data_IF_231063392409
#
_entry.id   IF_231063392409
#
_cell.length_a   1.000
_cell.length_b   1.000
_cell.length_c   1.000
_cell.angle_alpha   90.00
_cell.angle_beta   90.00
_cell.angle_gamma   90.00
#
_symmetry.space_group_name_H-M   'P 1'
#
loop_
_entity.id
_entity.type
_entity.pdbx_description
1 polymer ?
#
# COMPACT_ATOMS: atom_id res chain seq x y z
N UNK A 1 -2.84 -19.34 5.23
CA UNK A 1 -1.91 -18.03 4.66
C UNK A 1 -2.52 -16.94 5.28
N UNK A 2 -2.14 -16.20 6.12
CA UNK A 2 -2.84 -14.43 6.41
C UNK A 2 -2.19 -14.28 5.09
N UNK A 3 -3.77 -13.15 4.05
CA UNK A 3 -3.17 -12.53 3.32
C UNK A 3 -2.64 -11.43 3.53
N UNK A 4 -1.77 -10.73 2.70
CA UNK A 4 -1.15 -9.35 3.64
C UNK A 4 -2.87 -8.03 3.73
N UNK A 5 -3.56 -8.30 2.75
CA UNK A 5 -4.67 -7.34 3.85
C UNK A 5 -5.31 -7.61 4.91
N UNK A 6 -5.34 -8.83 4.85
CA UNK A 6 -5.83 -9.63 6.55
C UNK A 6 -5.25 -9.06 7.72
N UNK A 7 -3.54 -9.51 7.12
CA UNK A 7 -2.69 -8.99 7.98
C UNK A 7 -2.69 -6.92 8.43
N UNK A 8 -2.91 -6.60 7.09
CA UNK A 8 -2.90 -5.00 7.32
C UNK A 8 -4.28 -4.92 8.53
N UNK A 9 -5.64 -5.24 8.08
CA UNK A 9 -6.54 -5.39 9.07
C UNK A 9 -6.56 -5.42 10.28
N UNK A 10 -5.71 -6.24 10.52
CA UNK A 10 -5.50 -6.74 11.97
C UNK A 10 -4.41 -5.36 12.61
N UNK A 11 -3.26 -5.40 12.23
CA UNK A 11 -2.36 -4.09 12.47
C UNK A 11 -3.60 -3.13 12.76
N UNK A 12 -4.22 -2.69 11.55
CA UNK A 12 -5.20 -1.13 12.03
C UNK A 12 -6.15 -1.56 13.04
N UNK A 13 -6.84 -2.93 13.25
CA UNK A 13 -7.61 -3.00 14.80
C UNK A 13 -6.69 -2.87 16.10
N UNK A 14 -5.13 -3.22 15.78
CA UNK A 14 -4.52 -3.19 17.25
C UNK A 14 -3.16 -3.30 16.80
N UNK A 15 -2.74 -1.47 16.46
CA UNK A 15 -1.15 -1.27 16.32
C UNK A 15 -0.38 -1.49 17.21
N UNK A 16 -0.66 -1.34 18.55
CA UNK A 16 0.32 -1.59 19.60
C UNK A 16 0.49 -3.56 20.02
N UNK A 17 0.31 -3.87 19.29
CA UNK A 17 0.46 -4.98 19.30
C UNK A 17 1.46 -5.51 18.14
N UNK A 18 1.40 -5.05 16.67
CA UNK A 18 2.07 -5.71 16.18
C UNK A 18 3.18 -4.57 15.73
N UNK A 19 3.21 -3.15 15.82
CA UNK A 19 4.08 -2.30 15.42
C UNK A 19 4.15 -1.28 16.53
N UNK A 20 3.84 -1.26 18.09
CA UNK A 20 4.14 -0.63 18.82
C UNK A 20 2.72 1.04 19.22
N UNK A 21 2.48 1.02 18.20
CA UNK A 21 1.90 2.19 18.28
C UNK A 21 1.43 2.63 16.83
N UNK A 22 -0.22 3.42 17.01
CA UNK A 22 -0.13 3.94 15.10
C UNK A 22 0.57 4.84 14.82
N UNK A 23 1.73 4.16 14.03
CA UNK A 23 2.52 5.31 13.45
C UNK A 23 2.83 4.86 12.21
N UNK A 24 3.04 5.46 10.90
CA UNK A 24 2.65 5.52 9.56
C UNK A 24 4.48 4.88 9.31
N UNK A 25 5.13 5.20 10.50
CA UNK A 25 7.09 5.48 9.46
C UNK A 25 7.29 3.74 10.28
N UNK A 26 6.35 3.48 11.74
CA UNK A 26 6.53 2.04 12.29
C UNK A 26 5.32 0.76 11.18
N UNK A 27 4.80 1.53 10.55
CA UNK A 27 3.86 0.48 9.55
C UNK A 27 5.16 0.38 8.72
N UNK A 28 5.16 1.15 7.65
CA UNK A 28 6.38 0.89 6.57
C UNK A 28 7.18 0.11 7.25
N UNK A 29 8.08 -0.06 8.71
CA UNK A 29 8.87 -0.49 8.62
C UNK A 29 9.29 -1.89 8.57
N UNK A 30 7.77 -2.74 9.58
CA UNK A 30 7.43 -3.80 9.34
C UNK A 30 6.81 -4.53 8.14
N UNK A 31 6.58 -3.59 7.31
CA UNK A 31 5.86 -4.00 5.39
C UNK A 31 7.54 -4.40 5.14
N UNK A 32 8.48 -3.82 4.78
CA UNK A 32 9.71 -3.73 4.48
C UNK A 32 9.86 -4.89 5.23
N UNK A 33 10.05 -5.22 6.80
CA UNK A 33 10.60 -6.41 6.77
C UNK A 33 9.83 -7.61 6.65
N UNK A 34 8.61 -7.68 6.48
CA UNK A 34 7.89 -8.64 6.38
C UNK A 34 8.27 -8.84 4.77
N UNK A 35 8.27 -8.39 3.59
CA UNK A 35 8.79 -8.28 2.54
C UNK A 35 10.10 -9.29 2.15
N UNK A 36 11.14 -8.29 3.11
CA UNK A 36 12.36 -8.87 3.01
C UNK A 36 12.66 -10.56 3.27
N UNK A 37 11.68 -10.69 4.31
CA UNK A 37 11.64 -12.43 5.12
C UNK A 37 11.24 -13.16 4.15
N UNK A 38 10.21 -12.65 3.06
CA UNK A 38 9.64 -13.42 2.45
C UNK A 38 10.62 -13.52 1.20
N UNK A 39 11.21 -12.74 0.83
CA UNK A 39 12.20 -12.62 -0.47
C UNK A 39 13.44 -13.80 0.35
N UNK A 40 13.83 -13.40 1.48
CA UNK A 40 15.14 -14.56 2.04
C UNK A 40 14.34 -15.63 2.17
N UNK A 41 12.97 -16.22 2.02
CA UNK A 41 12.46 -17.78 1.95
C UNK A 41 12.06 -18.17 0.74
N UNK A 42 12.86 -17.26 -0.38
CA UNK A 42 12.19 -17.38 -1.65
C UNK A 42 10.58 -18.02 -1.97
N UNK A 43 9.89 -17.13 -0.90
CA UNK A 43 8.39 -17.03 -1.02
C UNK A 43 8.06 -16.55 -2.33
N UNK A 44 6.70 -16.76 -3.25
CA UNK A 44 6.43 -16.38 -4.09
C UNK A 44 5.58 -15.15 -3.69
N UNK A 45 5.71 -14.27 -4.47
CA UNK A 45 4.88 -12.99 -4.30
C UNK A 45 3.06 -13.16 -4.29
N UNK A 46 2.59 -12.93 -3.76
CA UNK A 46 0.99 -13.07 -3.94
C UNK A 46 0.31 -11.83 -4.61
N UNK A 47 -1.06 -12.56 -5.15
CA UNK A 47 -1.66 -11.84 -5.96
C UNK A 47 -1.84 -10.01 -5.28
N UNK A 48 -1.75 -9.97 -3.43
CA UNK A 48 -2.49 -9.12 -3.14
C UNK A 48 -1.25 -7.89 -2.53
N UNK A 49 -0.33 -8.59 -2.81
CA UNK A 49 1.32 -8.18 -2.35
C UNK A 49 1.69 -7.44 -4.01
N UNK A 50 1.10 -7.61 -5.12
CA UNK A 50 1.69 -7.73 -6.35
C UNK A 50 0.53 -6.49 -6.60
N UNK A 51 -0.51 -6.60 -5.94
CA UNK A 51 -1.41 -5.30 -6.15
C UNK A 51 -1.48 -4.25 -5.77
N UNK A 52 -0.81 -4.54 -3.62
CA UNK A 52 0.00 -3.43 -3.08
C UNK A 52 1.09 -2.51 -3.46
N UNK A 53 2.01 -3.34 -4.81
CA UNK A 53 2.92 -2.65 -4.94
C UNK A 53 2.53 -1.22 -5.91
N UNK A 54 1.33 -1.46 -6.62
CA UNK A 54 0.65 -0.54 -7.21
C UNK A 54 0.16 1.02 -6.31
N UNK A 55 -0.03 0.83 -4.71
CA UNK A 55 -0.29 1.56 -4.06
C UNK A 55 0.42 3.10 -4.79
N UNK A 56 1.92 2.81 -4.52
CA UNK A 56 2.69 3.89 -4.52
C UNK A 56 2.92 4.84 -5.64
N UNK A 57 2.73 4.37 -7.19
CA UNK A 57 2.29 4.88 -8.15
C UNK A 57 1.06 5.48 -8.10
N UNK A 58 -0.07 4.83 -7.66
CA UNK A 58 -1.39 5.48 -7.45
C UNK A 58 -1.36 6.97 -6.58
N UNK A 59 -0.59 6.20 -4.98
CA UNK A 59 -0.54 7.76 -4.69
C UNK A 59 0.01 8.48 -4.97
N UNK A 60 0.61 8.71 -6.31
CA UNK A 60 2.24 10.19 -6.55
C UNK A 60 1.37 10.63 -7.80
N UNK A 61 0.46 9.32 -8.19
CA UNK A 61 -1.28 10.02 -8.89
C UNK A 61 -2.16 10.70 -8.66
N UNK A 62 -2.55 10.54 -7.58
CA UNK A 62 -3.65 11.25 -6.55
C UNK A 62 -3.18 12.36 -5.69
N UNK A 63 -2.12 12.50 -5.03
CA UNK A 63 -1.25 14.12 -4.95
C UNK A 63 -0.78 15.01 -6.05
N UNK A 64 -0.50 14.05 -7.16
CA UNK A 64 0.06 15.07 -8.08
C UNK A 64 1.70 15.02 -7.65
N UNK A 65 2.18 14.48 -7.28
CA UNK A 65 3.56 14.29 -6.98
C UNK A 65 4.60 13.23 -7.42
N UNK A 66 5.64 13.89 -8.11
CA UNK A 66 6.67 12.77 -8.83
C UNK A 66 8.10 13.30 -7.78
N UNK A 67 8.16 12.60 -7.19
CA UNK A 67 8.87 11.89 -6.17
C UNK A 67 9.76 10.73 -5.51
N UNK A 68 10.49 10.13 -5.21
CA UNK A 68 11.22 8.61 -5.05
C UNK A 68 10.52 8.82 -3.83
N UNK A 69 10.12 9.62 -2.41
CA UNK A 69 9.53 9.38 -1.01
C UNK A 69 9.16 8.41 -0.98
N UNK A 70 8.71 7.45 -0.09
CA UNK A 70 8.21 6.52 0.02
C UNK A 70 6.38 6.85 0.42
N UNK A 71 5.78 6.08 0.25
CA UNK A 71 4.05 6.48 0.60
C UNK A 71 3.85 6.63 1.77
N UNK A 72 4.74 6.40 2.70
CA UNK A 72 4.59 6.77 4.48
C UNK A 72 4.79 8.24 4.17
N UNK A 73 5.70 8.93 3.60
CA UNK A 73 6.40 9.67 3.36
C UNK A 73 5.71 10.95 2.86
N UNK A 74 4.62 10.78 1.68
CA UNK A 74 3.79 11.07 0.88
C UNK A 74 2.45 11.54 1.65
N UNK A 75 2.03 10.44 2.36
CA UNK A 75 0.85 10.53 3.49
C UNK A 75 1.14 11.51 4.44
N UNK A 76 2.11 11.01 5.15
CA UNK A 76 3.04 12.28 6.23
C UNK A 76 2.66 13.78 5.80
N UNK A 77 2.62 14.29 4.77
CA UNK A 77 3.26 15.70 4.24
C UNK A 77 1.83 16.34 4.19
N UNK A 78 0.76 15.47 4.09
CA UNK A 78 -1.01 15.96 3.80
C UNK A 78 -1.84 15.26 5.21
N UNK A 79 -0.73 14.96 6.13
CA UNK A 79 -1.65 14.71 7.81
C UNK A 79 -0.85 15.64 8.79
N UNK A 80 -1.40 15.87 10.15
CA UNK A 80 -1.20 16.58 11.23
C UNK A 80 0.29 16.22 11.88
N UNK A 81 -0.15 14.06 12.27
CA UNK A 81 1.44 13.75 12.50
C UNK A 81 1.30 12.06 11.98
N UNK A 82 1.99 11.81 12.62
CA UNK A 82 2.27 10.27 12.31
C UNK A 82 1.11 9.22 12.55
N UNK A 83 0.76 9.77 13.53
CA UNK A 83 -1.08 8.60 13.70
C UNK A 83 -2.06 9.24 12.83
N UNK A 84 -2.62 10.49 12.70
CA UNK A 84 -3.05 10.89 11.60
C UNK A 84 -2.90 10.27 10.25
N UNK A 85 -1.67 9.88 9.99
CA UNK A 85 -0.98 9.21 9.04
C UNK A 85 -1.10 8.28 8.59
N UNK A 86 -1.24 7.44 9.74
CA UNK A 86 -1.55 5.94 10.25
C UNK A 86 -3.14 5.55 9.51
N UNK A 87 -3.72 6.74 9.91
CA UNK A 87 -5.01 6.47 9.90
C UNK A 87 -5.31 6.85 8.52
N UNK A 88 -4.71 7.78 7.76
CA UNK A 88 -5.29 8.16 6.58
C UNK A 88 -4.32 7.22 5.34
N UNK A 89 -3.44 5.93 6.01
CA UNK A 89 -3.39 5.10 5.38
C UNK A 89 -4.21 4.23 4.97
N UNK A 90 -5.14 4.08 6.13
CA UNK A 90 -5.93 2.58 5.80
C UNK A 90 -7.40 3.48 4.97
N UNK A 91 -7.18 4.90 5.27
CA UNK A 91 -8.55 5.17 4.06
C UNK A 91 -8.10 5.15 2.83
N UNK A 92 -6.73 5.70 2.55
CA UNK A 92 -5.94 5.65 1.28
C UNK A 92 -5.91 4.36 0.60
N UNK A 93 -5.68 3.46 1.29
CA UNK A 93 -5.90 1.90 0.81
C UNK A 93 -7.23 1.43 0.87
N UNK A 94 -8.35 1.59 1.31
CA UNK A 94 -9.27 1.23 1.27
C UNK A 94 -10.19 1.49 0.03
N UNK A 95 -9.60 3.62 -0.46
CA UNK A 95 -9.76 3.64 -1.46
C UNK A 95 -9.63 3.32 -2.77
N UNK A 96 -8.00 3.50 -3.20
CA UNK A 96 -7.34 2.12 -4.06
C UNK A 96 -7.98 0.95 -4.16
N UNK A 97 -8.22 0.31 -3.28
CA UNK A 97 -8.47 -1.17 -3.55
C UNK A 97 -10.12 -1.42 -4.38
N UNK A 98 -11.19 -0.23 -3.97
CA UNK A 98 -11.98 0.08 -4.51
C UNK A 98 -12.31 0.53 -6.33
N UNK A 99 -11.26 1.44 -6.28
CA UNK A 99 -11.17 1.73 -8.07
C UNK A 99 -11.35 0.75 -8.89
N UNK A 100 -12.04 1.18 -10.02
CA UNK A 100 -12.55 0.17 -10.93
C UNK A 100 -11.25 -0.21 -11.44
N UNK A 101 -11.30 -1.83 -11.17
CA UNK A 101 -10.29 -2.62 -12.07
C UNK A 101 -10.70 -2.33 -14.14
N UNK A 102 -9.73 -1.88 -14.71
CA UNK A 102 -10.09 -1.25 -15.80
C UNK A 102 -10.19 -3.15 -16.47
N UNK A 103 -11.53 -3.12 -16.68
CA UNK A 103 -11.31 -4.27 -17.51
C UNK A 103 -10.93 -4.52 -19.00
N UNK A 104 -9.42 -5.28 -19.18
CA UNK A 104 -8.83 -5.63 -20.53
C UNK A 104 -10.04 -5.16 -21.78
N UNK A 105 -9.91 -4.35 -22.13
CA UNK A 105 -10.76 -4.46 -23.44
C UNK A 105 -10.53 -2.76 -24.11
N UNK A 106 -9.53 -2.77 -24.55
CA UNK A 106 -8.90 -1.39 -25.04
C UNK A 106 -7.99 -1.51 -26.13
N UNK A 107 -7.03 -2.32 -25.90
CA UNK A 107 -5.55 -2.75 -26.71
C UNK A 107 -5.79 -3.85 -28.10
N UNK A 108 -7.26 -4.00 -28.39
CA UNK A 108 -7.11 -4.50 -29.60
C UNK A 108 -7.79 -3.35 -30.76
N UNK A 109 -8.07 -2.31 -31.20
CA UNK A 109 -8.75 -1.37 -32.06
C UNK A 109 -7.78 -0.50 -32.82
N UNK A 110 -6.38 -0.35 -32.41
CA UNK A 110 -5.40 0.47 -32.95
C UNK A 110 -4.51 -0.45 -34.06
N UNK A 111 -4.63 -1.47 -34.22
CA UNK A 111 -3.72 -2.42 -35.20
C UNK A 111 -4.06 -2.79 -36.50
N UNK A 112 -5.42 -1.88 -37.37
CA UNK A 112 -5.71 -2.46 -38.15
C UNK A 112 -6.47 -0.98 -38.91
N UNK A 113 -5.25 -0.33 -39.09
CA UNK A 113 -5.81 0.98 -40.00
C UNK A 113 -4.62 1.72 -40.94
#
# INVERSE_FOLDING_TARGET
MTNLYDLLEKIKQKPGMYIGSPNINNLLMFLCGYQYACEAMELPESEQEMEFAQFQPWLQTKFGVNTSASWAKIILLYSSDETDAFKNFFDLLTEFRNLPKESETGFLELSFG
#
